data_IF_210460046859
#
_entry.id   IF_210460046859
#
_cell.length_a   1.000
_cell.length_b   1.000
_cell.length_c   1.000
_cell.angle_alpha   90.00
_cell.angle_beta   90.00
_cell.angle_gamma   90.00
#
_symmetry.space_group_name_H-M   'P 1'
#
loop_
_entity.id
_entity.type
_entity.pdbx_description
1 polymer ?
#
# COMPACT_ATOMS: atom_id res chain seq x y z
N UNK A 1 -20.41 8.14 -9.79
CA UNK A 1 -19.70 9.22 -10.27
C UNK A 1 -18.48 8.87 -10.88
N UNK A 2 -18.06 7.57 -10.56
CA UNK A 2 -16.53 7.44 -11.74
C UNK A 2 -16.93 6.45 -12.72
N UNK A 3 -18.26 5.71 -12.80
CA UNK A 3 -18.83 4.82 -13.65
C UNK A 3 -19.70 5.38 -14.66
N UNK A 4 -20.02 7.09 -14.40
CA UNK A 4 -20.55 8.01 -15.38
C UNK A 4 -19.67 8.05 -16.41
N UNK A 5 -18.57 8.16 -16.10
CA UNK A 5 -17.35 8.21 -17.63
C UNK A 5 -17.20 6.44 -18.20
N UNK A 6 -17.20 6.66 -19.52
CA UNK A 6 -16.09 5.55 -20.47
C UNK A 6 -15.12 4.43 -19.87
N UNK A 7 -14.26 5.09 -19.70
CA UNK A 7 -13.05 5.07 -18.59
C UNK A 7 -13.40 4.42 -17.30
N UNK A 8 -14.12 5.17 -16.80
CA UNK A 8 -14.23 4.66 -15.37
C UNK A 8 -14.81 3.17 -15.33
N UNK A 9 -16.10 2.69 -16.52
CA UNK A 9 -16.96 1.71 -16.84
C UNK A 9 -15.88 0.35 -16.94
N UNK A 10 -14.97 0.89 -18.63
CA UNK A 10 -13.47 0.13 -18.72
C UNK A 10 -12.86 -0.30 -17.51
N UNK A 11 -12.20 0.55 -16.88
CA UNK A 11 -11.56 0.33 -15.48
C UNK A 11 -12.21 -0.58 -14.40
N UNK A 12 -12.98 -0.95 -14.39
CA UNK A 12 -14.51 -1.16 -13.21
C UNK A 12 -14.36 -2.77 -13.88
N UNK A 13 -15.07 -3.15 -15.45
CA UNK A 13 -15.08 -4.32 -15.63
C UNK A 13 -13.31 -5.06 -16.16
N UNK A 14 -12.66 -4.06 -16.29
CA UNK A 14 -10.92 -5.12 -16.29
C UNK A 14 -10.45 -5.51 -14.98
N UNK A 15 -10.77 -4.40 -13.99
CA UNK A 15 -10.44 -5.15 -12.57
C UNK A 15 -11.57 -6.40 -12.02
N UNK A 16 -12.61 -5.97 -12.74
CA UNK A 16 -13.66 -7.25 -12.25
C UNK A 16 -13.12 -8.75 -13.12
N UNK A 17 -12.86 -8.59 -14.23
CA UNK A 17 -11.96 -9.59 -14.99
C UNK A 17 -10.88 -9.79 -14.45
N UNK A 18 -10.24 -9.59 -13.59
CA UNK A 18 -8.89 -9.73 -13.37
C UNK A 18 -7.53 -9.13 -13.96
N UNK A 19 -8.01 -8.65 -14.97
CA UNK A 19 -7.35 -7.97 -16.03
C UNK A 19 -6.01 -7.01 -16.04
N UNK A 20 -6.30 -6.33 -15.28
CA UNK A 20 -5.76 -5.39 -14.11
C UNK A 20 -5.85 -5.39 -12.62
N UNK A 21 -5.24 -5.37 -11.93
CA UNK A 21 -5.24 -5.38 -10.32
C UNK A 21 -4.15 -5.12 -9.58
N UNK A 22 -2.68 -4.22 -10.71
CA UNK A 22 -1.73 -3.69 -9.82
C UNK A 22 -1.77 -2.30 -9.72
N UNK A 23 -1.08 -1.55 -8.82
CA UNK A 23 -0.81 -0.45 -8.71
C UNK A 23 0.43 0.36 -8.66
N UNK A 24 0.51 1.15 -9.55
CA UNK A 24 1.95 1.99 -10.02
C UNK A 24 1.53 3.47 -9.48
N UNK A 25 3.04 3.89 -8.60
CA UNK A 25 2.56 5.34 -7.71
C UNK A 25 3.74 5.92 -8.14
N UNK A 26 3.20 6.76 -8.93
CA UNK A 26 4.64 8.01 -9.64
C UNK A 26 4.99 8.65 -7.93
N UNK A 27 6.39 9.03 -8.07
CA UNK A 27 6.77 10.00 -6.83
C UNK A 27 8.12 10.32 -7.10
N UNK A 28 8.42 11.65 -6.34
CA UNK A 28 9.54 12.30 -6.61
C UNK A 28 10.43 11.99 -5.56
N UNK A 29 11.86 11.16 -5.95
CA UNK A 29 12.04 11.09 -4.66
C UNK A 29 13.21 12.73 -4.19
N UNK A 30 12.58 12.69 -2.68
CA UNK A 30 13.54 14.46 -1.81
C UNK A 30 14.59 13.80 -1.24
N UNK A 31 14.84 12.54 -1.24
CA UNK A 31 15.80 12.27 -0.11
C UNK A 31 16.47 11.00 -0.27
N UNK A 32 17.31 10.40 -0.73
CA UNK A 32 17.81 9.21 -1.26
C UNK A 32 19.43 8.71 -0.84
N UNK A 33 19.58 7.69 -0.76
CA UNK A 33 21.18 7.34 -0.12
C UNK A 33 21.34 5.71 -1.21
N UNK A 34 22.77 6.06 -1.83
CA UNK A 34 23.09 4.02 -2.07
C UNK A 34 23.69 3.65 -0.43
N UNK A 35 23.59 2.20 -0.71
CA UNK A 35 23.62 1.42 0.60
C UNK A 35 25.14 0.21 -0.12
N UNK A 36 26.19 0.13 0.56
CA UNK A 36 27.32 -0.70 0.37
C UNK A 36 27.01 -1.71 -0.91
N UNK A 37 25.90 -2.08 -0.91
CA UNK A 37 25.43 -2.67 -1.77
C UNK A 37 25.16 -2.21 -3.45
N UNK A 38 24.85 -0.97 -2.95
CA UNK A 38 24.88 -0.26 -4.77
C UNK A 38 22.93 -0.27 -4.57
N UNK A 39 21.72 -0.72 -3.68
CA UNK A 39 20.91 -0.31 -3.43
C UNK A 39 20.69 1.05 -3.24
N UNK A 40 19.85 1.69 -4.14
CA UNK A 40 19.33 3.06 -3.86
C UNK A 40 18.11 2.42 -2.93
N UNK A 41 18.34 3.35 -1.47
CA UNK A 41 17.35 3.75 -0.09
C UNK A 41 16.49 5.04 -0.42
N UNK A 42 15.30 4.77 -0.17
CA UNK A 42 14.36 6.17 -0.44
C UNK A 42 13.95 6.65 0.67
N UNK A 43 14.33 8.00 1.77
CA UNK A 43 14.14 7.97 2.62
C UNK A 43 12.88 9.10 2.87
N UNK A 44 12.08 9.99 1.50
CA UNK A 44 11.65 10.77 2.08
C UNK A 44 11.21 10.94 0.22
N UNK A 45 10.05 10.81 0.45
CA UNK A 45 9.30 10.78 -1.21
C UNK A 45 8.47 11.65 -1.11
N UNK A 46 7.85 12.26 -2.30
CA UNK A 46 7.05 13.07 -2.62
C UNK A 46 5.46 12.18 -3.49
N UNK A 47 4.90 11.54 -3.11
CA UNK A 47 3.57 10.51 -4.06
C UNK A 47 2.76 11.95 -4.68
N UNK A 48 2.85 11.57 -6.08
CA UNK A 48 2.26 12.49 -7.41
C UNK A 48 1.11 11.63 -7.46
N UNK A 49 0.76 10.56 -8.01
CA UNK A 49 0.04 9.85 -8.91
C UNK A 49 -0.32 8.08 -8.46
N UNK A 50 -1.24 7.52 -8.81
CA UNK A 50 -1.55 6.49 -8.45
C UNK A 50 -2.31 5.59 -9.88
N UNK A 51 -1.78 5.04 -10.17
CA UNK A 51 -2.20 4.28 -11.62
C UNK A 51 -2.36 2.96 -11.75
N UNK A 52 -3.37 2.28 -12.32
CA UNK A 52 -4.02 1.07 -12.64
C UNK A 52 -2.57 0.58 -13.13
N UNK A 53 -2.22 -1.06 -13.32
CA UNK A 53 -1.62 -1.22 -13.96
C UNK A 53 -1.48 -3.14 -14.35
N UNK A 54 -1.57 -3.87 -14.73
CA UNK A 54 -1.12 -4.92 -15.37
C UNK A 54 -0.31 -5.69 -14.52
N UNK A 55 1.05 -5.29 -14.28
CA UNK A 55 2.11 -5.77 -13.62
C UNK A 55 2.77 -4.63 -12.78
N UNK A 56 2.51 -4.75 -11.37
CA UNK A 56 3.28 -3.61 -10.69
C UNK A 56 4.73 -3.95 -10.03
N UNK A 57 5.36 -2.65 -10.33
CA UNK A 57 6.94 -3.22 -9.80
C UNK A 57 7.10 -3.58 -8.45
N UNK A 58 6.23 -3.42 -7.92
CA UNK A 58 6.01 -4.04 -6.06
C UNK A 58 4.77 -5.14 -6.16
N UNK A 59 4.99 -6.59 -5.90
CA UNK A 59 4.18 -7.25 -6.32
C UNK A 59 3.08 -7.29 -5.22
N UNK A 60 2.66 -7.01 -4.13
CA UNK A 60 1.72 -6.54 -3.11
C UNK A 60 1.60 -5.04 -3.14
N UNK A 61 1.67 -4.36 -4.46
CA UNK A 61 0.93 -3.26 -4.70
C UNK A 61 -0.53 -3.68 -5.78
N UNK A 62 -1.51 -4.02 -4.78
CA UNK A 62 -2.97 -4.35 -5.20
C UNK A 62 -4.24 -3.95 -4.99
N UNK A 63 -4.71 -4.02 -6.20
CA UNK A 63 -6.03 -3.42 -5.99
C UNK A 63 -6.87 -4.38 -5.22
N UNK A 64 -6.88 -4.25 -3.70
CA UNK A 64 -7.83 -5.22 -2.46
C UNK A 64 -8.97 -5.16 -2.25
N UNK A 65 -9.97 -5.59 -2.50
CA UNK A 65 -11.30 -4.86 -1.53
C UNK A 65 -10.89 -4.22 -0.50
N UNK A 66 -11.43 -3.24 -0.53
CA UNK A 66 -11.76 -2.12 0.97
C UNK A 66 -11.65 -3.40 1.80
N UNK A 67 -11.01 -3.38 2.88
CA UNK A 67 -11.44 -4.11 4.12
C UNK A 67 -12.59 -4.23 4.69
N UNK A 68 -13.27 -5.11 4.55
CA UNK A 68 -14.96 -4.83 4.65
C UNK A 68 -15.03 -5.37 6.26
N UNK A 69 -13.97 -5.49 7.44
CA UNK A 69 -13.59 -5.57 8.66
C UNK A 69 -13.06 -4.89 9.10
N UNK A 70 -13.33 -3.58 9.19
CA UNK A 70 -12.63 -2.46 9.99
C UNK A 70 -12.60 -2.75 11.88
N UNK A 71 -13.52 -3.87 11.86
CA UNK A 71 -13.31 -4.29 13.92
C UNK A 71 -12.23 -5.01 14.03
N UNK A 72 -12.34 -6.17 12.88
CA UNK A 72 -11.21 -7.09 13.05
C UNK A 72 -9.96 -6.35 13.02
N UNK A 73 -9.40 -5.35 11.97
CA UNK A 73 -8.03 -4.81 12.13
C UNK A 73 -7.75 -3.72 12.92
N UNK A 74 -9.12 -2.97 13.86
CA UNK A 74 -8.96 -2.34 14.92
C UNK A 74 -8.42 -2.80 16.11
N UNK A 75 -8.96 -4.52 16.15
CA UNK A 75 -8.95 -5.30 17.15
C UNK A 75 -7.74 -5.88 17.13
N UNK A 76 -6.90 -6.69 15.88
CA UNK A 76 -5.07 -6.72 15.61
C UNK A 76 -4.35 -5.73 15.93
N UNK A 77 -5.19 -4.21 15.71
CA UNK A 77 -3.67 -3.39 16.06
C UNK A 77 -3.51 -2.37 17.59
N UNK A 78 -4.76 -3.33 18.66
CA UNK A 78 -5.09 -2.93 19.90
C UNK A 78 -4.28 -4.11 20.46
N UNK A 79 -4.44 -5.32 20.00
CA UNK A 79 -3.59 -6.34 20.79
C UNK A 79 -2.36 -6.25 20.41
N UNK A 80 -1.74 -5.81 19.13
CA UNK A 80 -0.28 -5.45 18.92
C UNK A 80 0.27 -4.36 20.07
N UNK A 81 -0.46 -3.16 19.91
CA UNK A 81 -0.13 -2.26 20.89
C UNK A 81 -0.01 -3.01 22.08
N UNK A 82 -0.95 -3.55 22.79
CA UNK A 82 -0.84 -4.29 24.14
C UNK A 82 0.47 -5.02 24.10
N UNK A 83 0.85 -5.89 23.42
CA UNK A 83 2.29 -6.41 23.59
C UNK A 83 2.97 -5.87 23.70
N UNK A 84 3.06 -4.90 22.58
CA UNK A 84 4.57 -3.97 22.75
C UNK A 84 4.58 -3.38 23.86
N UNK A 85 3.38 -2.81 24.50
CA UNK A 85 3.23 -2.12 25.68
C UNK A 85 4.09 -3.44 26.97
N UNK A 86 3.66 -4.71 26.61
CA UNK A 86 3.86 -5.76 27.55
C UNK A 86 5.47 -5.80 27.74
N UNK A 87 5.65 -5.73 26.21
CA UNK A 87 7.48 -5.95 26.05
C UNK A 87 8.25 -4.90 26.95
N UNK A 88 7.43 -3.83 26.69
CA UNK A 88 8.34 -2.45 27.30
C UNK A 88 8.30 -2.74 28.79
N UNK A 89 7.35 -2.66 28.99
CA UNK A 89 7.40 -3.15 30.86
C UNK A 89 8.10 -4.09 31.55
N UNK A 90 8.10 -5.40 30.79
CA UNK A 90 8.91 -6.64 31.21
C UNK A 90 10.57 -5.51 30.72
N UNK A 91 10.35 -5.17 30.18
CA UNK A 91 12.47 -4.83 29.56
C UNK A 91 12.66 -3.97 30.85
N UNK A 92 11.85 -2.77 31.53
CA UNK A 92 11.93 -2.23 32.81
C UNK A 92 11.92 -2.56 33.93
N UNK A 93 11.83 -4.24 34.03
CA UNK A 93 11.83 -4.59 35.30
C UNK A 93 13.34 -5.54 35.40
#
# INVERSE_FOLDING_TARGET
>A
LLDATQKGREAIALIGAGAIDGLSIGYRAVKATKNDKGQRLLTELELWEVSLVTFPMLPSARVAAKGERPEVETALREMAAALKGARLDLARR
#
